data_IF_885509185693
#
_entry.id   IF_885509185693
#
_cell.length_a   1.000
_cell.length_b   1.000
_cell.length_c   1.000
_cell.angle_alpha   90.00
_cell.angle_beta   90.00
_cell.angle_gamma   90.00
#
_symmetry.space_group_name_H-M   'P 1'
#
loop_
_entity.id
_entity.type
_entity.pdbx_description
1 polymer ?
#
# COMPACT_ATOMS: atom_id res chain seq x y z
N UNK A 1 -18.92 -5.82 36.92
CA UNK A 1 -18.26 -4.54 35.41
C UNK A 1 -16.48 -4.94 35.88
N UNK A 2 -16.04 -5.64 35.26
CA UNK A 2 -14.80 -6.32 35.11
C UNK A 2 -14.39 -6.86 34.41
N UNK A 3 -14.89 -6.73 33.47
CA UNK A 3 -13.99 -7.84 31.70
C UNK A 3 -14.22 -7.59 30.70
N UNK A 4 -13.78 -5.87 30.48
CA UNK A 4 -14.10 -5.41 29.26
C UNK A 4 -12.19 -4.69 29.21
N UNK A 5 -11.12 -5.04 29.93
CA UNK A 5 -9.82 -3.99 30.18
C UNK A 5 -9.30 -5.21 29.18
N UNK A 6 -8.74 -6.01 29.38
CA UNK A 6 -7.97 -7.26 29.66
C UNK A 6 -7.86 -7.47 27.80
N UNK A 7 -8.74 -7.40 27.04
CA UNK A 7 -8.65 -7.53 25.24
C UNK A 7 -7.96 -6.71 24.54
N UNK A 8 -7.39 -5.17 25.47
CA UNK A 8 -6.73 -4.32 24.47
C UNK A 8 -5.29 -4.72 24.30
N UNK A 9 -4.69 -4.61 25.81
CA UNK A 9 -3.55 -5.10 25.50
C UNK A 9 -2.94 -6.02 25.00
N UNK A 10 -3.42 -7.85 24.81
CA UNK A 10 -3.19 -8.51 23.60
C UNK A 10 -3.20 -8.15 22.40
N UNK A 11 -3.99 -7.32 22.14
CA UNK A 11 -3.99 -6.63 20.03
C UNK A 11 -2.48 -5.65 19.98
N UNK A 12 -2.14 -4.87 20.92
CA UNK A 12 -1.03 -4.23 20.74
C UNK A 12 0.33 -4.58 20.72
N UNK A 13 0.91 -6.10 21.51
CA UNK A 13 1.99 -6.64 21.01
C UNK A 13 2.10 -7.59 20.19
N UNK A 14 0.64 -8.21 19.26
CA UNK A 14 0.68 -8.88 18.03
C UNK A 14 1.43 -7.62 17.02
N UNK A 15 1.18 -6.90 16.62
CA UNK A 15 1.33 -6.02 15.28
C UNK A 15 2.78 -6.12 15.29
N UNK A 16 3.75 -6.13 15.41
CA UNK A 16 4.65 -5.97 15.94
C UNK A 16 6.18 -7.33 14.74
N UNK A 17 5.24 -8.65 14.67
CA UNK A 17 6.23 -9.44 14.26
C UNK A 17 5.58 -10.22 12.89
N UNK A 18 4.96 -9.52 11.87
CA UNK A 18 4.27 -9.81 10.72
C UNK A 18 5.20 -9.31 9.52
N UNK A 19 6.52 -9.10 9.45
CA UNK A 19 7.33 -8.91 8.76
C UNK A 19 8.60 -10.15 8.48
N UNK A 20 7.77 -11.24 7.61
CA UNK A 20 8.95 -12.25 7.43
C UNK A 20 8.73 -13.34 7.70
N UNK A 21 7.50 -14.08 6.84
CA UNK A 21 7.23 -15.29 6.45
C UNK A 21 6.89 -15.64 5.55
N UNK A 22 7.34 -16.27 4.16
CA UNK A 22 7.15 -16.51 3.07
C UNK A 22 5.95 -17.17 2.52
N UNK A 23 5.14 -16.91 1.78
CA UNK A 23 4.21 -17.37 0.51
C UNK A 23 4.19 -18.83 0.77
N UNK A 24 3.68 -19.74 1.07
CA UNK A 24 3.39 -21.30 0.82
C UNK A 24 2.44 -21.08 -0.68
N UNK A 25 2.72 -22.09 -1.77
CA UNK A 25 2.30 -22.18 -2.37
C UNK A 25 1.10 -22.70 -2.73
N UNK A 26 0.19 -21.99 -2.95
CA UNK A 26 -0.87 -22.46 -3.14
C UNK A 26 -1.65 -23.46 -3.83
N UNK A 27 -2.19 -24.39 -3.29
CA UNK A 27 -2.32 -26.05 -3.64
C UNK A 27 -3.25 -27.30 -3.06
N UNK A 28 -2.70 -26.92 -1.49
CA UNK A 28 -3.25 -28.02 -0.57
C UNK A 28 -4.32 -27.27 -0.01
N UNK A 29 -5.49 -28.08 0.29
CA UNK A 29 -6.65 -27.82 1.41
C UNK A 29 -6.16 -27.47 2.68
N UNK A 30 -6.53 -25.87 3.00
CA UNK A 30 -6.74 -25.56 3.96
C UNK A 30 -7.08 -26.61 4.92
N UNK A 31 -6.50 -27.26 6.01
CA UNK A 31 -6.94 -28.56 6.80
C UNK A 31 -7.17 -26.81 7.67
N UNK A 32 -8.70 -27.20 8.35
CA UNK A 32 -8.56 -26.19 9.45
C UNK A 32 -8.15 -26.34 10.64
N UNK A 33 -6.86 -25.71 10.96
CA UNK A 33 -6.06 -26.21 11.76
C UNK A 33 -6.95 -25.83 13.04
N UNK A 34 -7.21 -26.61 14.50
CA UNK A 34 -8.23 -26.14 14.91
C UNK A 34 -7.11 -24.94 16.08
N UNK A 35 -7.91 -23.46 15.95
CA UNK A 35 -7.08 -23.00 17.09
C UNK A 35 -6.75 -23.06 18.35
N UNK A 36 -5.94 -23.73 18.61
CA UNK A 36 -5.00 -24.17 19.91
C UNK A 36 -5.91 -23.24 20.77
N UNK A 37 -6.37 -23.77 22.07
CA UNK A 37 -7.05 -22.36 23.09
C UNK A 37 -5.86 -22.02 23.22
N UNK A 38 -6.19 -20.09 23.69
CA UNK A 38 -5.06 -19.47 24.06
C UNK A 38 -5.15 -19.95 25.44
N UNK A 39 -3.47 -19.95 25.43
CA UNK A 39 -2.85 -20.44 27.00
C UNK A 39 -3.37 -19.59 27.63
N UNK A 40 -4.23 -20.26 29.12
CA UNK A 40 -4.34 -18.93 30.23
C UNK A 40 -2.97 -18.24 30.69
N UNK A 41 -2.58 -17.10 30.76
CA UNK A 41 -1.67 -16.41 31.48
C UNK A 41 -1.76 -16.86 33.02
N UNK A 42 -0.23 -17.57 33.72
CA UNK A 42 -0.42 -17.33 34.84
C UNK A 42 -0.69 -15.92 35.79
N UNK A 43 -0.52 -15.71 37.05
CA UNK A 43 -0.64 -14.34 37.61
C UNK A 43 0.56 -13.72 37.47
N UNK A 44 1.56 -14.85 37.59
CA UNK A 44 3.02 -14.06 37.40
C UNK A 44 3.55 -13.80 35.94
N UNK A 45 2.95 -14.26 34.88
CA UNK A 45 3.03 -14.16 33.70
C UNK A 45 2.29 -12.91 33.34
N UNK A 46 0.71 -12.57 34.09
CA UNK A 46 0.61 -11.28 33.79
C UNK A 46 1.18 -9.92 34.74
N UNK A 47 1.28 -10.18 35.74
CA UNK A 47 2.29 -9.18 36.27
C UNK A 47 3.92 -9.27 35.56
N UNK A 48 4.49 -9.68 34.87
CA UNK A 48 5.58 -9.54 34.23
C UNK A 48 5.22 -8.91 33.06
N UNK A 49 3.97 -8.98 32.34
CA UNK A 49 3.48 -8.30 31.42
C UNK A 49 3.00 -6.79 31.48
N UNK A 50 2.54 -6.69 32.96
CA UNK A 50 2.17 -5.27 33.15
C UNK A 50 3.56 -4.73 33.46
N UNK A 51 4.86 -5.14 33.95
CA UNK A 51 5.98 -4.51 34.39
C UNK A 51 6.28 -4.05 33.00
N UNK A 52 6.83 -4.81 31.98
CA UNK A 52 7.02 -4.55 30.36
C UNK A 52 6.28 -3.41 29.82
N UNK A 53 4.73 -3.84 29.96
CA UNK A 53 4.26 -2.54 29.09
C UNK A 53 4.51 -1.23 29.82
N UNK A 54 4.33 -1.39 31.20
CA UNK A 54 4.62 0.15 31.44
C UNK A 54 6.29 0.63 31.34
N UNK A 55 7.31 -0.09 31.19
CA UNK A 55 8.27 0.10 30.61
C UNK A 55 8.41 0.05 29.21
N UNK A 56 7.27 0.05 28.88
CA UNK A 56 7.51 0.23 27.11
C UNK A 56 6.67 1.55 27.13
N UNK A 57 5.51 1.89 27.78
CA UNK A 57 5.38 3.09 27.69
C UNK A 57 5.82 3.94 28.34
N UNK A 58 6.72 3.58 29.54
CA UNK A 58 7.73 5.39 29.75
C UNK A 58 8.72 5.66 28.67
N UNK A 59 9.31 4.48 28.22
CA UNK A 59 10.34 4.33 26.77
C UNK A 59 9.99 5.31 25.61
N UNK A 60 8.28 5.15 25.45
CA UNK A 60 7.83 5.59 24.32
C UNK A 60 7.44 7.28 24.87
N UNK A 61 7.23 7.34 25.67
CA UNK A 61 7.17 8.83 26.74
C UNK A 61 8.13 9.74 26.69
N UNK A 62 9.61 9.23 26.91
CA UNK A 62 11.09 9.86 26.88
C UNK A 62 11.44 9.84 25.55
N UNK A 63 10.58 9.33 24.42
CA UNK A 63 11.01 9.76 22.88
C UNK A 63 9.68 10.51 22.46
N UNK A 64 8.87 11.56 23.31
CA UNK A 64 7.88 12.60 23.08
C UNK A 64 7.04 11.81 22.59
N UNK A 65 6.82 10.62 23.12
CA UNK A 65 5.38 10.04 22.32
C UNK A 65 5.00 9.36 21.28
N UNK A 66 4.13 8.68 20.87
CA UNK A 66 3.30 8.69 19.54
C UNK A 66 2.63 9.61 18.94
N UNK A 67 3.18 10.06 17.47
CA UNK A 67 2.99 10.88 16.52
C UNK A 67 2.46 9.91 15.34
N UNK A 68 1.43 10.03 14.47
CA UNK A 68 1.11 9.62 13.29
C UNK A 68 0.90 10.98 12.20
N UNK A 69 0.75 10.75 11.35
CA UNK A 69 0.36 11.42 9.74
C UNK A 69 -0.37 10.80 8.62
N UNK A 70 -1.84 11.41 8.95
CA UNK A 70 -2.62 10.27 8.08
C UNK A 70 -2.13 11.08 6.45
N UNK A 71 -2.69 9.48 5.60
CA UNK A 71 -3.02 9.87 3.88
C UNK A 71 -3.53 11.09 3.86
N UNK A 72 -2.58 12.13 2.82
CA UNK A 72 -3.25 13.10 1.99
C UNK A 72 -2.66 13.56 0.89
N UNK A 73 -3.76 14.18 0.03
CA UNK A 73 -3.35 14.79 -1.36
C UNK A 73 -3.96 13.88 -2.20
N UNK A 74 -4.08 14.33 -3.72
CA UNK A 74 -4.51 13.38 -4.37
C UNK A 74 -4.75 11.82 -4.65
N UNK A 75 -5.67 11.38 -4.59
CA UNK A 75 -5.99 10.03 -4.64
C UNK A 75 -5.34 8.80 -6.01
N UNK A 76 -5.31 8.06 -6.26
CA UNK A 76 -5.64 7.06 -7.03
C UNK A 76 -7.05 6.60 -7.09
N UNK A 77 -7.48 7.05 -8.03
CA UNK A 77 -9.19 6.64 -8.57
C UNK A 77 -9.29 5.11 -9.31
N UNK A 78 -9.60 4.58 -8.89
CA UNK A 78 -10.16 3.18 -9.79
C UNK A 78 -11.74 2.91 -9.82
N UNK A 79 -11.75 3.09 -11.41
CA UNK A 79 -13.10 3.70 -11.92
C UNK A 79 -13.37 2.40 -12.41
N UNK A 80 -14.62 1.99 -11.99
CA UNK A 80 -15.84 0.73 -13.11
C UNK A 80 -16.43 1.30 -14.08
N UNK A 81 -16.30 1.79 -15.09
CA UNK A 81 -17.21 2.31 -16.33
C UNK A 81 -18.20 1.11 -16.96
N UNK A 82 -17.96 0.40 -16.58
CA UNK A 82 -18.71 -0.92 -17.41
C UNK A 82 -19.88 -1.31 -17.45
N UNK A 83 -20.62 -0.96 -18.29
CA UNK A 83 -22.27 -1.25 -18.79
C UNK A 83 -22.74 -2.05 -17.10
N UNK A 84 -22.15 -3.03 -17.11
CA UNK A 84 -22.70 -4.10 -15.90
C UNK A 84 -22.03 -4.31 -14.22
N UNK A 85 -21.02 -3.42 -13.74
CA UNK A 85 -20.30 -2.86 -13.29
C UNK A 85 -19.76 -3.99 -12.23
N UNK A 86 -18.94 -4.80 -13.08
CA UNK A 86 -18.51 -6.53 -12.48
C UNK A 86 -17.30 -6.52 -12.33
N UNK A 87 -16.55 -4.70 -12.19
CA UNK A 87 -15.19 -4.74 -11.59
C UNK A 87 -15.38 -4.34 -10.11
N UNK A 88 -16.39 -3.99 -9.50
CA UNK A 88 -16.25 -3.09 -8.36
C UNK A 88 -15.76 -3.86 -7.70
N UNK A 89 -16.05 -5.08 -7.12
CA UNK A 89 -15.39 -6.29 -6.37
C UNK A 89 -14.04 -6.23 -5.99
N UNK A 90 -13.31 -6.17 -7.11
CA UNK A 90 -12.09 -6.08 -7.66
C UNK A 90 -11.56 -4.96 -7.32
N UNK A 91 -11.92 -3.84 -7.37
CA UNK A 91 -11.42 -2.81 -7.37
C UNK A 91 -11.17 -2.40 -5.92
N UNK A 92 -12.72 -2.60 -5.29
CA UNK A 92 -12.61 -2.70 -3.88
C UNK A 92 -11.12 -3.30 -3.01
N UNK A 93 -11.63 -4.73 -3.36
CA UNK A 93 -9.84 -5.46 -3.10
C UNK A 93 -8.75 -4.68 -3.25
N UNK A 94 -8.34 -3.93 -4.15
CA UNK A 94 -7.54 -3.12 -4.67
C UNK A 94 -7.10 -2.08 -3.94
N UNK A 95 -8.34 -1.08 -3.72
CA UNK A 95 -8.39 0.02 -2.69
C UNK A 95 -8.29 -0.54 -1.26
N UNK A 96 -8.36 -1.32 -0.83
CA UNK A 96 -8.32 -2.10 0.59
C UNK A 96 -6.80 -2.61 0.86
N UNK A 97 -6.13 -3.17 -0.35
CA UNK A 97 -4.63 -3.46 -0.02
C UNK A 97 -3.85 -1.62 -0.12
N UNK A 98 -3.99 -0.73 -1.10
CA UNK A 98 -3.45 0.75 -1.32
C UNK A 98 -3.49 1.60 0.12
N UNK A 99 -4.77 1.21 0.32
CA UNK A 99 -5.02 1.71 2.06
C UNK A 99 -4.72 1.20 3.08
N UNK A 100 -4.14 -0.01 3.19
CA UNK A 100 -2.88 -0.37 4.14
C UNK A 100 -1.44 -0.23 3.59
N UNK A 101 -1.34 -0.47 2.49
CA UNK A 101 0.17 0.48 2.14
C UNK A 101 0.14 1.34 2.72
N UNK A 102 -0.70 2.36 2.47
CA UNK A 102 -0.67 4.12 3.28
C UNK A 102 0.74 5.12 2.23
N UNK A 103 0.61 4.39 1.26
CA UNK A 103 1.52 5.13 0.52
C UNK A 103 0.81 6.46 -0.07
N UNK A 104 -0.66 6.26 -0.57
CA UNK A 104 -1.28 7.13 -1.25
C UNK A 104 -2.62 6.78 -1.20
N UNK A 105 -3.52 8.14 -1.01
CA UNK A 105 -5.08 7.64 -0.85
C UNK A 105 -5.94 7.14 -2.16
N UNK A 106 -6.94 6.21 -1.75
CA UNK A 106 -7.36 5.21 -2.84
C UNK A 106 -8.85 5.46 -3.19
N UNK A 107 -9.38 5.62 -4.21
CA UNK A 107 -10.80 6.21 -3.97
C UNK A 107 -11.41 4.39 -5.01
N UNK A 108 -12.29 3.75 -4.90
CA UNK A 108 -13.36 3.02 -5.93
C UNK A 108 -14.63 3.26 -6.32
N UNK A 109 -14.58 3.66 -7.72
CA UNK A 109 -16.22 4.10 -7.92
C UNK A 109 -16.55 3.56 -8.98
N UNK A 110 -18.24 3.48 -9.13
CA UNK A 110 -18.34 3.31 -10.49
C UNK A 110 -19.25 4.88 -10.91
N UNK A 111 -18.89 4.28 -12.22
CA UNK A 111 -19.16 5.67 -13.33
C UNK A 111 -20.05 5.46 -14.97
N UNK A 112 -20.92 5.66 -14.86
CA UNK A 112 -21.52 5.46 -16.22
C UNK A 112 -20.43 6.79 -17.32
N UNK A 113 -20.71 6.29 -18.20
CA UNK A 113 -19.65 7.18 -18.88
C UNK A 113 -20.80 7.95 -19.80
N UNK A 114 -20.64 9.42 -20.40
CA UNK A 114 -21.64 9.92 -21.36
C UNK A 114 -21.13 10.17 -22.72
N UNK A 115 -19.71 9.85 -22.68
CA UNK A 115 -18.96 9.61 -24.14
C UNK A 115 -17.56 8.67 -24.05
N UNK A 116 -16.32 9.27 -24.62
CA UNK A 116 -15.38 8.74 -25.39
C UNK A 116 -14.55 8.15 -23.93
N UNK A 117 -14.25 7.09 -23.38
CA UNK A 117 -13.70 6.76 -22.04
C UNK A 117 -12.26 7.26 -21.88
N UNK A 118 -11.48 7.70 -22.89
CA UNK A 118 -10.21 8.35 -23.04
C UNK A 118 -10.11 9.04 -22.84
N UNK A 119 -11.15 10.31 -23.59
CA UNK A 119 -11.54 11.84 -22.91
C UNK A 119 -12.05 11.82 -21.52
N UNK A 120 -12.55 10.80 -20.82
CA UNK A 120 -13.56 10.67 -19.74
C UNK A 120 -12.33 10.50 -18.81
N UNK A 121 -11.77 9.30 -18.68
CA UNK A 121 -10.67 9.08 -17.96
C UNK A 121 -9.55 10.51 -18.02
N UNK A 122 -9.06 11.27 -18.79
CA UNK A 122 -8.05 12.16 -18.96
C UNK A 122 -8.62 13.43 -17.85
N UNK A 123 -10.32 13.47 -18.13
CA UNK A 123 -10.74 14.84 -17.32
C UNK A 123 -10.82 14.31 -15.81
N UNK A 124 -10.72 13.15 -15.55
CA UNK A 124 -10.80 12.02 -13.96
C UNK A 124 -9.73 12.35 -13.25
N UNK A 125 -8.44 12.30 -14.49
CA UNK A 125 -7.12 12.31 -14.04
C UNK A 125 -6.67 14.02 -13.69
N UNK A 126 -7.01 14.79 -14.19
CA UNK A 126 -6.65 15.99 -13.82
C UNK A 126 -6.40 16.48 -12.25
N UNK A 127 -7.40 15.80 -11.29
CA UNK A 127 -7.47 16.02 -9.95
C UNK A 127 -7.47 14.74 -8.90
N UNK A 128 -6.70 13.80 -9.71
CA UNK A 128 -5.80 12.58 -9.00
C UNK A 128 -4.61 12.06 -9.68
N UNK A 129 -3.49 11.51 -8.43
CA UNK A 129 -2.48 11.05 -8.64
C UNK A 129 -2.12 10.24 -9.45
N UNK A 130 -3.58 9.44 -10.27
CA UNK A 130 -3.83 8.57 -11.42
C UNK A 130 -5.07 7.72 -11.44
N UNK A 131 -5.48 7.49 -12.40
CA UNK A 131 -6.64 7.20 -13.14
C UNK A 131 -6.52 5.15 -13.21
N UNK A 132 -7.18 4.14 -12.85
CA UNK A 132 -7.19 3.01 -13.22
C UNK A 132 -8.86 3.02 -13.84
N UNK A 133 -9.37 3.40 -14.83
CA UNK A 133 -10.59 3.13 -15.40
C UNK A 133 -10.85 1.79 -16.44
N UNK A 134 -12.03 1.01 -16.05
CA UNK A 134 -11.88 -0.20 -16.54
C UNK A 134 -13.25 0.08 -17.20
N UNK A 135 -13.12 -0.33 -18.69
CA UNK A 135 -14.45 0.12 -19.58
C UNK A 135 -14.38 -1.36 -20.51
N UNK A 136 -15.60 -1.35 -21.10
CA UNK A 136 -16.41 -2.05 -22.57
C UNK A 136 -15.68 -2.11 -23.77
N UNK A 137 -14.43 -2.51 -23.35
CA UNK A 137 -13.58 -2.62 -25.02
C UNK A 137 -13.91 -3.04 -26.36
N UNK A 138 -13.22 -3.05 -27.03
CA UNK A 138 -13.37 -4.20 -28.23
C UNK A 138 -13.05 -5.61 -27.65
N UNK A 139 -13.36 -6.28 -28.26
CA UNK A 139 -12.82 -8.05 -27.84
C UNK A 139 -11.88 -8.02 -28.06
N UNK A 140 -10.95 -7.90 -29.38
CA UNK A 140 -9.80 -7.60 -30.13
C UNK A 140 -8.93 -6.63 -29.07
N UNK A 141 -8.89 -5.41 -28.63
CA UNK A 141 -8.53 -4.76 -28.03
C UNK A 141 -7.41 -4.80 -26.89
N UNK A 142 -6.35 -4.85 -26.57
CA UNK A 142 -5.68 -4.73 -25.61
C UNK A 142 -6.14 -5.08 -24.27
N UNK A 143 -5.56 -5.62 -23.28
CA UNK A 143 -6.03 -6.06 -22.21
C UNK A 143 -5.84 -4.62 -21.39
N UNK A 144 -5.07 -4.26 -21.42
CA UNK A 144 -4.70 -2.72 -20.47
C UNK A 144 -3.81 -1.94 -21.60
N UNK A 145 -4.36 -0.52 -21.64
CA UNK A 145 -3.36 0.25 -22.74
C UNK A 145 -3.09 1.31 -21.31
N UNK A 146 -1.67 2.30 -20.99
CA UNK A 146 -1.28 2.72 -19.84
C UNK A 146 -0.80 3.95 -20.86
N UNK A 147 -0.92 5.43 -20.34
CA UNK A 147 -0.84 6.35 -20.78
C UNK A 147 0.08 7.09 -19.43
N UNK A 148 1.35 7.00 -19.18
CA UNK A 148 1.63 7.41 -17.82
C UNK A 148 1.67 8.67 -17.68
N UNK A 149 2.23 9.77 -19.13
CA UNK A 149 2.56 10.90 -18.80
C UNK A 149 0.95 11.60 -18.68
N UNK A 150 0.00 11.11 -18.77
CA UNK A 150 -1.32 11.35 -18.93
C UNK A 150 -2.24 11.02 -17.22
N UNK A 151 -1.19 10.14 -16.35
CA UNK A 151 -1.91 9.53 -15.16
C UNK A 151 -2.90 8.46 -15.36
N UNK A 152 -2.94 8.32 -16.42
CA UNK A 152 -4.44 7.12 -16.66
C UNK A 152 -4.06 6.02 -17.48
N UNK A 153 -4.66 4.85 -16.83
CA UNK A 153 -4.65 3.51 -17.64
C UNK A 153 -5.94 3.08 -17.79
N UNK A 154 -6.18 2.46 -18.90
CA UNK A 154 -7.57 2.15 -19.89
C UNK A 154 -7.51 0.39 -19.99
N UNK A 155 -8.41 -0.40 -18.61
CA UNK A 155 -8.12 -1.78 -19.02
C UNK A 155 -9.75 -2.30 -19.50
N UNK A 156 -9.75 -3.71 -20.66
CA UNK A 156 -10.56 -3.66 -21.02
C UNK A 156 -11.07 -4.85 -20.50
N UNK A 157 -12.61 -4.60 -20.13
CA UNK A 157 -13.31 -5.97 -19.38
C UNK A 157 -13.95 -6.68 -20.28
N UNK A 158 -14.17 -6.00 -21.34
CA UNK A 158 -15.31 -7.53 -22.55
C UNK A 158 -14.03 -8.71 -22.44
N UNK A 159 -12.50 -8.59 -22.68
CA UNK A 159 -11.71 -9.23 -22.85
C UNK A 159 -11.12 -10.27 -21.39
N UNK A 160 -11.05 -9.55 -20.36
CA UNK A 160 -11.14 -10.19 -19.00
C UNK A 160 -12.70 -11.19 -18.46
N UNK A 161 -13.81 -10.85 -19.10
CA UNK A 161 -14.89 -11.53 -18.93
C UNK A 161 -15.23 -12.26 -19.76
N UNK A 162 -14.70 -12.82 -20.65
CA UNK A 162 -15.18 -13.84 -21.89
C UNK A 162 -14.86 -15.16 -21.32
N UNK A 163 -16.05 -15.96 -21.17
CA UNK A 163 -15.66 -17.36 -20.68
C UNK A 163 -15.60 -17.48 -19.29
N UNK A 164 -15.90 -16.73 -18.52
CA UNK A 164 -15.08 -16.86 -16.92
C UNK A 164 -16.47 -16.74 -16.11
N UNK A 165 -15.78 -17.58 -14.74
CA UNK A 165 -16.54 -17.55 -13.54
C UNK A 165 -16.33 -15.85 -12.74
N UNK A 166 -17.61 -15.41 -11.87
CA UNK A 166 -17.05 -14.05 -11.21
C UNK A 166 -15.71 -14.13 -10.40
N UNK A 167 -15.35 -15.31 -10.13
CA UNK A 167 -13.66 -15.47 -9.01
C UNK A 167 -12.58 -15.34 -10.05
N UNK A 168 -12.99 -16.12 -11.42
CA UNK A 168 -11.59 -15.98 -12.11
C UNK A 168 -11.67 -14.59 -12.85
N UNK A 169 -12.89 -13.82 -13.25
CA UNK A 169 -12.83 -12.38 -13.49
C UNK A 169 -12.05 -11.47 -12.67
N UNK A 170 -12.70 -11.36 -11.11
CA UNK A 170 -12.11 -10.89 -10.19
C UNK A 170 -10.74 -10.84 -9.89
N UNK A 171 -9.89 -12.30 -10.22
CA UNK A 171 -8.69 -12.34 -10.28
C UNK A 171 -8.34 -11.51 -11.16
N UNK A 172 -8.49 -11.77 -11.95
CA UNK A 172 -8.14 -10.78 -13.21
C UNK A 172 -8.11 -9.58 -13.03
N UNK A 173 -9.40 -8.96 -12.71
CA UNK A 173 -9.59 -7.44 -12.50
C UNK A 173 -8.70 -6.82 -11.19
N UNK A 174 -7.97 -7.49 -10.32
CA UNK A 174 -7.03 -7.43 -9.42
C UNK A 174 -5.62 -6.91 -10.13
N UNK A 175 -5.37 -8.18 -10.77
CA UNK A 175 -4.27 -8.55 -11.51
C UNK A 175 -3.84 -7.32 -12.38
N UNK A 176 -4.72 -7.05 -13.21
CA UNK A 176 -4.70 -5.69 -14.39
C UNK A 176 -4.17 -4.41 -13.42
N UNK A 177 -5.33 -4.42 -12.78
CA UNK A 177 -5.61 -3.16 -11.68
C UNK A 177 -4.00 -2.43 -11.21
N UNK A 178 -3.75 -3.84 -10.47
CA UNK A 178 -1.92 -3.79 -10.03
C UNK A 178 -1.70 -3.36 -10.77
N UNK A 179 -1.35 -4.01 -12.24
CA UNK A 179 -0.24 -4.10 -13.45
C UNK A 179 -0.42 -2.23 -13.92
N UNK A 180 -1.50 -2.30 -13.75
CA UNK A 180 -2.03 -0.44 -14.50
C UNK A 180 -1.65 0.36 -13.17
N UNK A 181 -1.97 0.34 -12.08
CA UNK A 181 -1.00 1.27 -10.96
C UNK A 181 0.62 1.14 -11.51
N UNK A 182 1.34 -0.09 -11.64
CA UNK A 182 2.58 -0.13 -11.76
C UNK A 182 2.99 0.67 -12.62
N UNK A 183 2.77 0.47 -14.23
CA UNK A 183 3.01 1.56 -15.11
C UNK A 183 2.76 3.00 -14.98
N UNK A 184 2.12 3.15 -14.30
CA UNK A 184 1.37 4.99 -14.17
C UNK A 184 2.65 5.30 -13.25
N UNK A 185 2.88 4.47 -11.97
CA UNK A 185 3.74 4.77 -10.89
C UNK A 185 5.40 4.39 -11.41
N UNK A 186 5.81 3.91 -12.73
CA UNK A 186 7.12 3.60 -12.68
C UNK A 186 7.51 2.55 -12.38
N UNK A 187 6.73 1.88 -11.81
CA UNK A 187 6.87 0.71 -11.39
C UNK A 187 7.73 -0.71 -12.22
N UNK A 188 8.99 -1.17 -12.27
CA UNK A 188 9.22 -2.18 -13.21
C UNK A 188 9.38 -3.63 -12.60
N UNK A 189 9.22 -4.75 -13.50
CA UNK A 189 9.13 -6.27 -12.74
C UNK A 189 10.84 -6.23 -12.21
N UNK A 190 10.16 -6.69 -11.01
CA UNK A 190 11.40 -6.78 -10.03
C UNK A 190 12.53 -8.08 -10.62
N UNK A 191 13.53 -8.70 -10.76
CA UNK A 191 14.48 -9.97 -10.83
C UNK A 191 13.82 -10.84 -9.97
N UNK A 192 13.89 -12.01 -10.46
CA UNK A 192 13.17 -13.16 -9.43
C UNK A 192 11.77 -13.94 -9.15
N UNK A 193 11.16 -12.42 -9.02
CA UNK A 193 10.06 -12.29 -8.57
C UNK A 193 9.05 -12.62 -9.07
N UNK A 194 8.08 -13.39 -8.77
CA UNK A 194 6.77 -13.43 -10.04
C UNK A 194 5.64 -12.48 -9.30
N UNK A 195 5.33 -11.07 -9.46
CA UNK A 195 4.63 -10.63 -9.41
C UNK A 195 3.65 -9.86 -10.94
N UNK A 196 2.85 -9.10 -10.92
CA UNK A 196 1.81 -8.75 -11.93
C UNK A 196 2.78 -7.54 -12.97
N UNK A 197 3.89 -7.14 -12.65
CA UNK A 197 4.95 -6.30 -13.34
C UNK A 197 5.24 -7.04 -14.40
N UNK A 198 5.34 -8.52 -14.79
CA UNK A 198 6.20 -9.56 -15.49
C UNK A 198 5.43 -8.90 -17.04
N UNK A 199 6.18 -9.42 -18.16
CA UNK A 199 5.92 -9.37 -19.26
C UNK A 199 4.58 -10.31 -19.13
N UNK A 200 3.26 -9.97 -20.27
CA UNK A 200 2.26 -10.90 -19.97
C UNK A 200 1.76 -10.65 -21.92
N UNK A 201 1.42 -11.71 -22.53
CA UNK A 201 1.68 -12.26 -24.08
C UNK A 201 0.52 -12.58 -23.92
N UNK A 202 -0.41 -13.13 -23.22
CA UNK A 202 -1.99 -13.64 -23.67
C UNK A 202 -2.82 -13.65 -22.12
N UNK A 203 -3.80 -13.60 -22.12
CA UNK A 203 -4.87 -14.27 -20.55
C UNK A 203 -4.28 -15.43 -20.13
N UNK A 204 -3.92 -16.50 -20.25
CA UNK A 204 -3.05 -17.73 -20.22
C UNK A 204 -2.14 -17.51 -19.40
N UNK A 205 -1.16 -16.60 -19.45
CA UNK A 205 -0.22 -15.65 -18.82
C UNK A 205 -0.50 -14.54 -17.36
N UNK A 206 -1.53 -14.37 -17.86
CA UNK A 206 -2.59 -13.60 -16.65
C UNK A 206 -3.30 -14.65 -15.60
N UNK A 207 -3.51 -15.66 -15.93
CA UNK A 207 -4.12 -16.82 -15.14
C UNK A 207 -3.30 -17.49 -14.46
N UNK A 208 -2.18 -18.10 -14.72
CA UNK A 208 -0.99 -18.64 -14.16
C UNK A 208 -0.38 -18.10 -13.26
N UNK A 209 -0.58 -16.63 -13.07
CA UNK A 209 0.30 -15.26 -12.40
C UNK A 209 -0.13 -15.67 -10.71
N UNK A 210 0.68 -16.19 -10.06
CA UNK A 210 0.52 -16.64 -9.00
C UNK A 210 -0.10 -15.96 -7.96
N UNK A 211 0.64 -14.23 -8.35
CA UNK A 211 0.80 -12.94 -7.18
C UNK A 211 -0.55 -11.72 -8.05
N UNK A 212 -1.32 -11.57 -7.43
CA UNK A 212 -2.69 -10.58 -7.75
C UNK A 212 -2.10 -9.09 -7.85
N UNK A 213 -0.78 -9.02 -6.90
CA UNK A 213 0.15 -7.09 -6.97
C UNK A 213 1.12 -7.23 -7.18
N UNK A 214 1.20 -6.25 -6.73
CA UNK A 214 3.07 -5.45 -7.02
C UNK A 214 4.10 -6.13 -5.81
N UNK A 215 4.80 -6.35 -6.13
CA UNK A 215 5.72 -6.50 -5.38
C UNK A 215 6.16 -5.42 -4.13
N UNK A 216 5.91 -5.77 -2.54
CA UNK A 216 5.50 -4.62 -2.02
C UNK A 216 7.08 -3.50 -2.09
N UNK A 217 8.17 -3.98 -2.48
CA UNK A 217 9.66 -3.35 -2.23
C UNK A 217 9.86 -2.42 -3.46
N UNK A 218 8.98 -2.75 -5.00
CA UNK A 218 9.03 -2.33 -5.99
C UNK A 218 7.93 -1.20 -6.05
N UNK A 219 6.52 -1.68 -5.30
CA UNK A 219 5.50 -0.37 -4.90
C UNK A 219 6.03 0.66 -4.07
N UNK A 220 6.86 0.51 -3.14
CA UNK A 220 7.76 1.27 -2.16
C UNK A 220 8.26 1.84 -2.67
N UNK A 221 9.47 1.93 -4.18
CA UNK A 221 9.86 2.67 -5.22
C UNK A 221 8.95 3.99 -5.90
N UNK A 222 7.98 3.13 -5.60
CA UNK A 222 6.39 4.66 -6.63
C UNK A 222 6.96 5.95 -5.67
N UNK A 223 7.30 6.21 -3.95
CA UNK A 223 7.36 7.46 -3.51
C UNK A 223 8.00 8.34 -3.95
N UNK A 224 8.75 8.65 -5.54
CA UNK A 224 9.34 10.11 -5.55
C UNK A 224 7.61 10.16 -6.67
N UNK A 225 6.98 9.44 -7.09
CA UNK A 225 6.29 9.83 -7.84
C UNK A 225 5.09 10.15 -7.31
N UNK A 226 4.82 9.82 -6.22
CA UNK A 226 3.60 10.04 -5.13
C UNK A 226 4.18 11.71 -4.69
N UNK A 227 5.53 12.21 -4.53
CA UNK A 227 5.88 12.77 -4.03
C UNK A 227 5.78 14.25 -4.81
N UNK A 228 5.99 13.44 -5.91
CA UNK A 228 5.70 14.44 -7.05
C UNK A 228 4.07 14.72 -7.40
N UNK A 229 2.86 14.05 -7.12
CA UNK A 229 1.71 14.63 -7.21
C UNK A 229 0.95 15.22 -5.98
N UNK A 230 1.94 15.78 -4.78
CA UNK A 230 1.77 16.20 -3.80
C UNK A 230 0.77 15.42 -2.42
N UNK A 231 1.66 14.09 -2.87
CA UNK A 231 0.91 13.01 -2.08
C UNK A 231 1.44 12.95 -0.38
N UNK A 232 0.73 12.86 0.47
CA UNK A 232 1.44 12.79 1.97
C UNK A 232 1.27 11.61 2.56
N UNK A 233 2.35 10.67 2.67
CA UNK A 233 1.90 9.35 3.13
C UNK A 233 1.35 8.98 4.06
N UNK A 234 0.60 7.86 4.96
CA UNK A 234 0.43 7.64 6.20
C UNK A 234 1.73 7.50 6.83
N UNK A 235 2.31 7.65 8.39
CA UNK A 235 3.11 7.36 8.95
C UNK A 235 3.24 7.55 10.60
N UNK A 236 3.44 6.63 11.43
CA UNK A 236 3.57 6.68 12.81
C UNK A 236 4.81 6.18 13.18
N UNK A 237 5.31 6.67 14.34
CA UNK A 237 6.25 6.69 14.95
C UNK A 237 6.32 7.17 16.34
N UNK A 238 7.52 7.15 16.84
CA UNK A 238 7.64 7.90 18.31
C UNK A 238 7.93 9.12 17.41
N UNK A 239 7.97 10.61 18.59
CA UNK A 239 8.20 12.23 17.83
C UNK A 239 9.46 12.44 17.76
N UNK A 240 10.76 11.55 18.62
CA UNK A 240 12.14 11.38 18.09
C UNK A 240 12.48 10.72 17.05
N UNK A 241 12.12 9.99 16.60
CA UNK A 241 12.15 8.97 15.39
C UNK A 241 11.44 9.96 14.31
N UNK A 242 10.24 10.65 14.30
CA UNK A 242 9.54 12.01 13.30
C UNK A 242 10.60 13.02 13.21
N UNK A 243 11.11 13.53 14.05
CA UNK A 243 12.10 14.23 13.81
C UNK A 243 13.05 14.26 13.09
N UNK A 244 13.75 13.17 12.98
CA UNK A 244 14.99 12.39 12.43
C UNK A 244 14.94 12.47 11.59
N UNK A 245 13.60 11.61 10.59
CA UNK A 245 13.29 11.54 9.83
C UNK A 245 12.35 12.79 8.82
N UNK A 246 12.37 14.04 9.47
CA UNK A 246 12.18 15.45 8.93
C UNK A 246 10.66 15.17 8.85
N UNK A 247 9.74 14.81 9.28
CA UNK A 247 8.27 14.38 9.41
C UNK A 247 7.41 14.75 10.30
N UNK A 248 7.88 15.05 11.82
CA UNK A 248 7.28 15.43 12.89
C UNK A 248 6.73 16.83 12.81
N UNK A 249 5.57 16.21 13.75
CA UNK A 249 4.45 17.58 13.59
C UNK A 249 5.56 18.98 14.72
N UNK A 250 5.09 20.18 14.68
CA UNK A 250 5.30 20.75 15.99
C UNK A 250 4.65 20.19 17.12
N UNK A 251 5.90 20.47 18.15
CA UNK A 251 5.92 20.08 19.70
C UNK A 251 4.65 20.59 19.92
N UNK A 252 4.07 19.90 20.89
CA UNK A 252 3.44 20.16 21.60
C UNK A 252 3.34 19.78 23.21
N UNK A 253 4.31 19.77 23.61
CA UNK A 253 4.50 19.78 25.30
C UNK A 253 6.85 19.89 24.88
N UNK A 254 6.58 20.23 26.16
CA UNK A 254 8.01 20.44 26.50
C UNK A 254 9.30 19.08 26.33
N UNK A 255 8.87 17.92 26.13
CA UNK A 255 9.79 16.68 25.85
C UNK A 255 9.80 16.75 24.70
N UNK A 256 8.83 17.09 23.68
CA UNK A 256 8.83 16.82 22.10
C UNK A 256 10.04 17.93 21.94
N UNK A 257 9.27 19.58 22.40
CA UNK A 257 10.54 20.96 22.53
C UNK A 257 12.21 19.85 22.66
N UNK A 258 12.00 19.69 23.66
CA UNK A 258 13.77 19.51 23.52
C UNK A 258 14.13 18.49 22.55
N UNK A 259 13.66 17.47 22.27
CA UNK A 259 13.64 16.41 21.08
C UNK A 259 13.88 17.42 19.37
N UNK A 260 13.43 17.82 19.74
CA UNK A 260 13.13 19.28 18.53
C UNK A 260 14.47 19.69 18.41
N UNK A 261 14.48 20.45 19.23
CA UNK A 261 15.78 21.62 19.27
C UNK A 261 16.84 21.06 19.29
N UNK A 262 16.87 19.77 20.17
CA UNK A 262 18.39 18.88 20.18
C UNK A 262 18.53 18.41 18.39
N UNK A 263 17.54 17.99 17.69
CA UNK A 263 17.73 17.11 15.85
C UNK A 263 17.94 18.49 15.72
N UNK A 264 17.21 19.55 15.44
CA UNK A 264 17.69 20.74 14.58
C UNK A 264 18.80 21.98 14.81
N UNK A 265 19.52 21.98 16.28
CA UNK A 265 20.52 22.39 16.29
C UNK A 265 22.16 21.72 16.03
N UNK A 266 21.88 20.28 15.32
CA UNK A 266 22.84 19.89 14.45
C UNK A 266 22.96 20.36 13.49
N UNK A 267 24.13 20.83 13.20
CA UNK A 267 23.98 21.93 11.25
C UNK A 267 24.16 20.68 11.13
N UNK A 268 23.15 20.78 9.52
CA UNK A 268 23.37 19.71 8.49
C UNK A 268 24.57 19.69 7.69
N UNK A 269 25.59 19.28 8.27
CA UNK A 269 26.89 19.01 7.76
C UNK A 269 26.72 18.45 6.73
N UNK A 270 27.27 19.20 5.25
CA UNK A 270 27.22 18.81 3.89
C UNK A 270 28.33 17.82 4.15
N UNK A 271 27.50 16.92 3.50
CA UNK A 271 28.46 15.34 3.38
C UNK A 271 29.28 15.86 2.18
N UNK A 272 30.85 16.14 2.21
CA UNK A 272 31.38 16.43 1.25
C UNK A 272 31.98 14.91 0.67
N UNK A 273 31.16 14.67 -0.20
CA UNK A 273 31.25 13.40 -0.83
C UNK A 273 32.75 14.22 -1.56
N UNK A 274 33.91 13.44 -0.92
CA UNK A 274 35.16 13.85 -1.97
C UNK A 274 35.40 12.50 -2.98
N UNK A 275 34.90 12.79 -4.31
CA UNK A 275 35.00 12.18 -5.59
C UNK A 275 36.47 12.00 -5.68
N UNK A 276 37.15 11.14 -5.40
CA UNK A 276 38.89 10.77 -5.48
C UNK A 276 38.72 9.77 -6.87
N UNK A 277 38.87 11.31 -8.15
CA UNK A 277 39.17 10.51 -9.22
C UNK A 277 40.00 9.51 -9.68
N UNK A 278 40.65 8.89 -8.49
CA UNK A 278 41.78 7.95 -8.82
C UNK A 278 41.20 6.75 -8.55
N UNK A 279 40.31 6.02 -7.79
CA UNK A 279 39.06 5.27 -7.38
C UNK A 279 38.82 4.38 -8.20
N UNK A 280 37.91 5.17 -9.41
CA UNK A 280 37.43 4.56 -10.40
C UNK A 280 38.17 4.37 -12.09
N UNK A 281 39.42 3.38 -11.84
CA UNK A 281 39.68 2.22 -12.44
C UNK A 281 40.00 0.73 -12.39
#
# INVERSE_FOLDING_TARGET
MKTNIVLMVAAALSASVVYGQGLTPAGKARVQEKEKPAKELTPEEIAQNHVKAAAFRKAIADKGGWVSVTMAGPAIKLIDATSKGWAMEGLEAVKGNLDRFGLCPSEAVRKTLAGDPLAEGRAAAKDASGVVMLVDGAEDAPLMTAYPEEHLALVNMTALSKNTSSGVRQDRVEKLTWRAIGHLVGCGAPDGYTCVMKPLRNMADLDAMPNKFIHPASFFKARPYFDMCGVTPARKGTYESACQQGWAPAPTNDVQKAIWDKVHAVPATPMKIEFDPKKGR
#
